data_IF_679193328269
#
_entry.id   IF_679193328269
#
_cell.length_a   1.000
_cell.length_b   1.000
_cell.length_c   1.000
_cell.angle_alpha   90.00
_cell.angle_beta   90.00
_cell.angle_gamma   90.00
#
_symmetry.space_group_name_H-M   'P 1'
#
loop_
_entity.id
_entity.type
_entity.pdbx_description
1 polymer ?
#
# COMPACT_ATOMS: atom_id res chain seq x y z
N UNK A 1 -5.88 7.96 23.46
CA UNK A 1 -4.83 7.89 23.87
C UNK A 1 -5.33 6.40 24.92
N UNK A 2 -4.10 5.22 24.70
CA UNK A 2 -4.36 3.83 25.45
C UNK A 2 -3.43 4.21 26.47
N UNK A 3 -4.11 4.31 27.70
CA UNK A 3 -3.25 4.54 29.18
C UNK A 3 -2.80 2.77 29.41
N UNK A 4 -2.15 2.17 29.00
CA UNK A 4 -1.74 0.79 29.84
C UNK A 4 -0.80 0.96 31.00
N UNK A 5 -1.52 0.87 31.90
CA UNK A 5 -1.09 0.80 33.32
C UNK A 5 -0.44 -1.10 33.57
N UNK A 6 0.85 -1.00 33.69
CA UNK A 6 1.90 -2.07 33.81
C UNK A 6 1.03 -2.13 35.76
N UNK A 7 1.01 -3.40 36.06
CA UNK A 7 0.99 -3.90 37.44
C UNK A 7 1.52 -5.35 37.11
N UNK A 8 3.53 -5.57 38.12
CA UNK A 8 4.10 -6.34 38.05
C UNK A 8 2.96 -6.87 39.78
N UNK A 9 2.53 -8.15 39.83
CA UNK A 9 2.01 -8.80 41.21
C UNK A 9 3.03 -10.10 40.90
N UNK A 10 4.11 -10.08 41.48
CA UNK A 10 4.90 -11.25 42.37
C UNK A 10 4.13 -12.46 42.42
N UNK A 11 3.74 -13.06 41.38
CA UNK A 11 3.65 -14.78 42.53
C UNK A 11 4.48 -15.62 41.51
N UNK A 12 5.54 -16.64 42.70
CA UNK A 12 6.32 -17.36 42.34
C UNK A 12 6.47 -18.58 41.19
N UNK A 13 5.98 -17.93 39.90
CA UNK A 13 6.32 -19.00 38.80
C UNK A 13 6.45 -17.63 37.68
N UNK A 14 7.45 -18.18 36.67
CA UNK A 14 7.46 -17.65 35.55
C UNK A 14 6.34 -16.21 34.81
N UNK A 15 5.24 -15.64 34.86
CA UNK A 15 4.41 -15.29 34.05
C UNK A 15 3.75 -13.75 34.86
N UNK A 16 4.04 -13.20 33.85
CA UNK A 16 3.54 -11.92 33.82
C UNK A 16 2.24 -11.88 33.64
N UNK A 17 1.18 -10.57 34.04
CA UNK A 17 0.02 -10.69 33.67
C UNK A 17 0.38 -9.00 33.50
N UNK A 18 -1.02 -8.51 32.17
CA UNK A 18 -1.05 -7.27 31.70
C UNK A 18 -2.99 -7.64 31.97
N UNK A 19 -3.01 -6.17 32.78
CA UNK A 19 -4.52 -5.68 33.32
C UNK A 19 -4.81 -4.88 32.58
N UNK A 20 -5.51 -4.80 31.58
CA UNK A 20 -6.14 -3.66 30.69
C UNK A 20 -5.56 -2.86 29.67
N UNK A 21 -6.06 -3.23 28.54
CA UNK A 21 -5.86 -2.71 26.91
C UNK A 21 -6.92 -1.94 26.93
N UNK A 22 -7.64 -0.73 26.90
CA UNK A 22 -8.81 0.23 26.77
C UNK A 22 -8.91 -0.10 25.40
N UNK A 23 -9.06 -1.10 24.78
CA UNK A 23 -9.94 -0.78 23.26
C UNK A 23 -11.47 0.06 23.69
N UNK A 24 -11.98 0.89 22.96
CA UNK A 24 -13.42 1.35 22.86
C UNK A 24 -14.80 1.12 23.10
N UNK A 25 -14.25 -0.50 23.92
CA UNK A 25 -15.56 -1.05 24.33
C UNK A 25 -14.90 -2.28 25.10
N UNK A 26 -15.44 -1.94 26.65
CA UNK A 26 -14.86 -2.44 28.02
C UNK A 26 -14.77 -3.89 28.08
N UNK A 27 -13.61 -4.29 27.38
CA UNK A 27 -13.42 -5.82 27.68
C UNK A 27 -11.78 -5.86 27.95
N UNK A 28 -12.08 -6.63 29.40
CA UNK A 28 -10.62 -7.04 29.68
C UNK A 28 -10.46 -8.16 29.37
N UNK A 29 -8.82 -8.04 28.66
CA UNK A 29 -8.13 -9.18 28.25
C UNK A 29 -7.07 -9.48 29.22
N UNK A 30 -7.39 -10.76 29.72
CA UNK A 30 -6.20 -11.52 30.24
C UNK A 30 -5.61 -12.51 29.77
N UNK A 31 -4.58 -11.62 29.38
CA UNK A 31 -3.18 -12.63 28.17
C UNK A 31 -1.85 -12.92 29.50
N UNK A 32 -1.93 -14.11 29.91
CA UNK A 32 -0.73 -14.50 30.14
C UNK A 32 0.90 -14.49 28.97
N UNK A 33 1.74 -14.66 29.41
CA UNK A 33 2.77 -14.87 28.28
C UNK A 33 3.58 -15.31 29.42
N UNK A 34 5.12 -16.26 28.67
CA UNK A 34 5.81 -16.86 29.10
C UNK A 34 7.39 -15.35 29.11
N UNK A 35 7.86 -15.57 30.10
CA UNK A 35 9.27 -14.11 30.16
C UNK A 35 10.20 -14.16 29.18
N UNK A 36 10.38 -15.18 28.31
CA UNK A 36 10.76 -15.12 27.24
C UNK A 36 10.38 -14.50 25.78
N UNK A 37 9.31 -14.19 26.15
CA UNK A 37 8.01 -13.57 24.75
C UNK A 37 7.90 -11.84 25.02
N UNK A 38 8.08 -11.81 26.54
CA UNK A 38 8.27 -10.25 26.79
C UNK A 38 8.69 -9.50 25.90
N UNK A 39 10.15 -9.59 25.34
CA UNK A 39 10.90 -8.49 24.50
C UNK A 39 10.45 -8.53 23.50
N UNK A 40 10.11 -9.55 22.73
CA UNK A 40 9.63 -9.55 21.40
C UNK A 40 8.60 -8.71 21.50
N UNK A 41 7.29 -9.04 22.29
CA UNK A 41 5.84 -8.10 22.53
C UNK A 41 6.09 -6.92 22.71
N UNK A 42 7.01 -6.37 23.71
CA UNK A 42 7.53 -5.07 23.60
C UNK A 42 7.96 -4.36 22.67
N UNK A 43 9.07 -5.21 21.62
CA UNK A 43 9.43 -4.53 20.38
C UNK A 43 8.26 -4.59 19.46
N UNK A 44 7.97 -4.83 19.35
CA UNK A 44 6.43 -4.97 18.34
C UNK A 44 5.73 -3.97 19.26
N UNK A 45 5.19 -3.66 19.68
CA UNK A 45 4.58 -2.66 20.63
C UNK A 45 5.04 -1.33 20.07
N UNK A 46 6.10 -1.31 20.53
CA UNK A 46 7.14 -0.36 20.53
C UNK A 46 7.28 0.47 18.48
N UNK A 47 7.68 -1.16 17.74
CA UNK A 47 7.67 -0.60 16.55
C UNK A 47 6.20 -0.35 15.69
N UNK A 48 5.17 -0.69 16.04
CA UNK A 48 3.40 -0.06 15.72
C UNK A 48 3.08 1.30 16.16
N UNK A 49 3.93 1.65 17.79
CA UNK A 49 3.47 2.77 18.48
C UNK A 49 4.26 4.01 17.72
N UNK A 50 5.74 3.63 16.86
CA UNK A 50 6.29 4.62 16.46
C UNK A 50 6.05 4.77 14.86
N UNK A 51 5.35 3.42 14.42
CA UNK A 51 5.00 3.69 13.03
C UNK A 51 3.59 4.39 12.68
N UNK A 52 2.53 4.60 14.15
CA UNK A 52 1.59 5.06 14.16
C UNK A 52 1.88 6.62 14.44
N UNK A 53 3.22 7.29 15.53
CA UNK A 53 3.67 8.18 15.42
C UNK A 53 4.37 8.77 14.08
N UNK A 54 4.70 8.20 13.36
CA UNK A 54 5.38 8.82 12.04
C UNK A 54 4.54 9.23 10.98
N UNK A 55 3.28 8.37 11.25
CA UNK A 55 2.32 8.75 10.32
C UNK A 55 1.35 9.82 10.67
N UNK A 56 1.46 9.98 11.89
CA UNK A 56 0.11 10.94 12.32
C UNK A 56 1.29 12.13 12.08
N UNK A 57 2.71 12.45 12.24
CA UNK A 57 3.50 13.55 12.13
C UNK A 57 3.46 14.21 11.27
N UNK A 58 3.46 12.99 9.74
CA UNK A 58 3.64 13.04 8.12
C UNK A 58 2.45 13.48 7.90
N UNK A 59 1.51 13.57 8.51
CA UNK A 59 -0.21 13.88 8.44
C UNK A 59 -0.03 14.88 8.23
N UNK A 60 0.21 15.69 9.58
CA UNK A 60 0.34 17.13 10.44
C UNK A 60 1.49 17.89 9.39
N UNK A 61 2.77 17.30 9.45
CA UNK A 61 3.61 18.36 7.91
C UNK A 61 2.82 18.30 7.15
N UNK A 62 1.87 17.52 6.47
CA UNK A 62 1.37 17.98 4.99
C UNK A 62 0.77 18.98 5.14
N UNK A 63 -0.18 18.79 5.97
CA UNK A 63 -1.09 19.69 6.77
C UNK A 63 -0.58 21.16 6.96
N UNK A 64 0.22 21.31 7.49
CA UNK A 64 1.13 22.70 7.70
C UNK A 64 2.00 23.26 6.57
N UNK A 65 2.19 22.68 4.94
CA UNK A 65 2.78 23.23 3.95
C UNK A 65 4.40 22.12 4.01
N UNK A 66 4.67 21.54 5.04
CA UNK A 66 6.32 21.05 5.00
C UNK A 66 6.29 19.88 3.93
N UNK A 67 7.85 19.29 3.81
CA UNK A 67 7.93 18.30 3.08
C UNK A 67 8.20 17.14 3.69
N UNK A 68 8.20 15.70 3.74
CA UNK A 68 8.84 14.71 3.96
C UNK A 68 9.45 13.62 3.29
N UNK A 69 9.72 12.85 3.70
CA UNK A 69 10.87 11.73 2.81
C UNK A 69 9.71 10.36 2.56
N UNK A 70 9.33 10.06 2.00
CA UNK A 70 8.65 8.76 1.32
C UNK A 70 9.39 7.99 1.41
N UNK A 71 9.69 6.29 2.35
CA UNK A 71 10.27 5.28 1.47
C UNK A 71 9.29 3.90 1.56
N UNK A 72 9.53 3.49 0.01
CA UNK A 72 8.83 2.23 -0.15
C UNK A 72 9.63 0.65 0.16
N UNK A 73 9.11 -0.58 0.43
CA UNK A 73 9.96 -1.38 0.55
C UNK A 73 10.92 -1.71 -0.06
N UNK A 74 12.27 -2.62 0.77
CA UNK A 74 12.87 -3.30 0.11
C UNK A 74 12.47 -3.88 -1.14
N UNK A 75 11.82 -5.01 -1.07
CA UNK A 75 11.27 -5.83 -2.37
C UNK A 75 10.96 -5.30 -2.98
N UNK A 76 10.66 -3.67 -3.23
CA UNK A 76 9.58 -3.13 -4.48
C UNK A 76 10.71 -2.29 -5.17
N UNK A 77 10.80 -1.20 -4.99
CA UNK A 77 12.03 0.03 -5.68
C UNK A 77 13.15 0.20 -4.72
N UNK A 78 12.70 0.14 -3.30
CA UNK A 78 13.65 0.41 -2.21
C UNK A 78 14.42 1.47 -1.95
N UNK A 79 13.77 2.93 -2.94
CA UNK A 79 14.17 4.33 -2.73
C UNK A 79 13.24 5.05 -2.06
N UNK A 80 13.64 6.28 -1.71
CA UNK A 80 12.94 7.75 -1.14
C UNK A 80 12.86 8.81 -1.70
N UNK A 81 11.30 9.10 -1.86
CA UNK A 81 10.85 10.51 -2.53
C UNK A 81 11.05 11.53 -1.76
N UNK A 82 10.98 12.58 -2.10
CA UNK A 82 10.68 13.97 -1.26
C UNK A 82 9.65 14.11 -1.51
N UNK A 83 8.31 14.56 -0.51
CA UNK A 83 7.01 14.60 -0.98
C UNK A 83 6.16 15.96 -0.21
N UNK A 84 5.68 16.92 -0.81
CA UNK A 84 5.06 17.59 -0.44
C UNK A 84 3.43 17.78 -1.26
N UNK A 85 2.15 18.64 -0.78
CA UNK A 85 1.52 19.06 -1.43
C UNK A 85 1.41 19.68 -2.18
N UNK A 86 0.71 19.85 -3.19
CA UNK A 86 0.64 20.55 -4.51
C UNK A 86 -0.25 21.36 -4.04
N UNK A 87 -1.11 21.77 -3.33
CA UNK A 87 -1.63 22.69 -2.80
C UNK A 87 -1.05 24.17 -2.45
N UNK A 88 0.37 23.50 -1.00
CA UNK A 88 1.18 24.51 -0.75
C UNK A 88 2.51 24.12 -1.11
N UNK A 89 2.48 24.40 -2.51
CA UNK A 89 3.62 24.39 -3.32
C UNK A 89 4.27 25.68 -3.70
N UNK A 90 5.81 26.27 -3.63
CA UNK A 90 6.21 27.14 -3.79
C UNK A 90 7.44 26.81 -4.87
N UNK A 91 8.22 28.07 -4.75
CA UNK A 91 9.31 27.66 -5.47
C UNK A 91 10.48 27.17 -4.99
N UNK A 92 10.53 27.54 -3.48
CA UNK A 92 11.46 27.04 -2.71
C UNK A 92 11.39 25.83 -2.89
N UNK A 93 10.47 25.41 -2.64
CA UNK A 93 10.29 23.46 -2.20
C UNK A 93 10.72 23.25 -3.23
N UNK A 94 9.60 23.61 -4.34
CA UNK A 94 10.40 23.01 -6.05
C UNK A 94 11.91 23.21 -6.28
N UNK A 95 12.48 24.22 -5.98
CA UNK A 95 14.23 24.72 -6.09
C UNK A 95 14.64 23.71 -5.02
N UNK A 96 14.15 23.24 -3.91
CA UNK A 96 14.40 22.31 -2.72
C UNK A 96 15.10 21.01 -3.97
N UNK A 97 13.49 20.36 -3.91
CA UNK A 97 13.52 19.50 -4.49
C UNK A 97 14.28 18.89 -5.92
N UNK A 98 14.37 20.37 -6.97
CA UNK A 98 15.37 19.73 -7.97
C UNK A 98 16.68 19.40 -8.05
N UNK A 99 17.23 20.34 -6.82
CA UNK A 99 18.57 20.32 -6.11
C UNK A 99 19.04 19.71 -5.37
N UNK A 100 18.27 18.85 -4.51
CA UNK A 100 18.67 18.43 -3.37
C UNK A 100 18.25 16.88 -3.52
N UNK A 101 17.17 16.44 -3.99
CA UNK A 101 16.70 15.12 -4.40
C UNK A 101 17.07 15.06 -5.92
N UNK A 102 16.96 15.57 -6.59
CA UNK A 102 17.81 15.78 -8.06
C UNK A 102 16.98 14.19 -9.39
N UNK A 103 15.63 13.64 -8.44
CA UNK A 103 14.85 12.85 -9.45
C UNK A 103 14.21 13.43 -10.23
N UNK A 104 13.49 12.98 -10.92
CA UNK A 104 12.07 13.44 -11.66
C UNK A 104 11.09 13.80 -10.93
N UNK A 105 10.57 15.47 -10.91
CA UNK A 105 9.80 15.75 -10.70
C UNK A 105 8.33 15.52 -10.71
N UNK A 106 7.84 14.65 -10.52
CA UNK A 106 6.35 14.71 -10.47
C UNK A 106 5.50 15.37 -10.05
N UNK A 107 4.03 15.05 -10.40
CA UNK A 107 2.34 15.71 -9.82
C UNK A 107 1.85 14.37 -9.36
N UNK A 108 1.73 14.08 -8.59
CA UNK A 108 0.87 12.41 -8.28
C UNK A 108 -0.54 13.32 -7.84
N UNK A 109 -1.78 12.42 -9.05
CA UNK A 109 -2.99 12.60 -8.35
C UNK A 109 -3.89 11.75 -8.67
N UNK A 110 -5.14 12.28 -7.85
CA UNK A 110 -6.13 10.89 -8.35
C UNK A 110 -6.87 11.11 -9.57
N UNK A 111 -7.78 9.96 -9.44
CA UNK A 111 -8.04 9.52 -11.28
C UNK A 111 -9.36 10.94 -11.20
N UNK A 112 -10.01 11.60 -10.14
CA UNK A 112 -10.70 12.80 -10.47
C UNK A 112 -10.10 14.07 -10.83
N UNK A 113 -8.93 14.22 -10.36
CA UNK A 113 -7.87 15.10 -10.73
C UNK A 113 -7.49 15.26 -12.29
N UNK A 114 -7.35 13.80 -12.81
CA UNK A 114 -6.57 13.47 -13.69
C UNK A 114 -7.41 13.88 -15.33
N UNK A 115 -9.19 13.35 -14.78
CA UNK A 115 -9.48 13.51 -15.55
C UNK A 115 -10.49 15.10 -15.70
N UNK A 116 -10.37 15.64 -14.45
CA UNK A 116 -10.52 17.02 -14.48
C UNK A 116 -9.78 17.74 -15.05
N UNK A 117 -9.00 17.60 -15.20
CA UNK A 117 -7.72 18.54 -16.70
C UNK A 117 -7.31 17.67 -17.82
N UNK A 118 -8.16 17.41 -17.96
CA UNK A 118 -8.01 16.14 -19.26
C UNK A 118 -6.76 15.47 -19.19
N UNK A 119 -6.16 14.37 -18.48
CA UNK A 119 -4.45 13.94 -18.71
C UNK A 119 -4.71 12.58 -19.21
N UNK A 120 -4.40 12.18 -20.55
CA UNK A 120 -4.34 11.11 -20.94
C UNK A 120 -3.08 9.96 -21.16
N UNK A 121 -2.89 9.20 -20.32
CA UNK A 121 -1.84 8.16 -20.15
C UNK A 121 -1.21 8.33 -21.30
N UNK A 122 0.33 8.64 -21.05
CA UNK A 122 1.75 8.81 -22.09
C UNK A 122 1.61 8.06 -23.15
N UNK A 123 1.18 6.87 -22.47
CA UNK A 123 1.61 5.51 -23.59
C UNK A 123 0.05 4.72 -23.68
N UNK A 124 -0.24 4.22 -24.57
CA UNK A 124 -1.54 3.45 -24.84
C UNK A 124 -1.18 1.72 -23.81
N UNK A 125 -0.04 1.39 -24.05
CA UNK A 125 0.59 0.01 -23.63
C UNK A 125 1.54 0.72 -22.60
N UNK A 126 1.40 -0.20 -21.12
CA UNK A 126 2.70 1.03 -20.14
C UNK A 126 3.35 -0.70 -20.32
N UNK A 127 4.76 -0.79 -20.28
CA UNK A 127 5.46 -2.11 -20.54
C UNK A 127 6.62 -1.71 -18.81
N UNK A 128 6.29 -0.65 -18.00
CA UNK A 128 7.45 -0.59 -17.14
C UNK A 128 6.78 -1.13 -16.04
N UNK A 129 8.00 -1.90 -15.72
CA UNK A 129 7.99 -3.25 -14.20
C UNK A 129 7.13 -3.14 -13.18
N UNK A 130 6.79 -1.40 -13.01
CA UNK A 130 5.82 -0.99 -12.05
C UNK A 130 5.16 -0.37 -12.24
N UNK A 131 4.74 -0.15 -13.73
CA UNK A 131 3.06 0.08 -14.17
C UNK A 131 2.75 1.64 -13.42
N UNK A 132 3.57 2.63 -13.45
CA UNK A 132 3.60 3.78 -12.75
C UNK A 132 2.82 4.67 -14.19
N UNK A 133 1.57 4.93 -13.74
CA UNK A 133 0.59 5.76 -14.90
C UNK A 133 0.92 7.29 -15.18
N UNK A 134 2.23 6.99 -16.12
CA UNK A 134 2.83 8.33 -16.25
C UNK A 134 1.46 8.92 -17.30
N UNK A 135 0.77 10.38 -17.34
CA UNK A 135 0.26 10.98 -18.32
C UNK A 135 1.04 11.72 -19.25
N UNK A 136 0.58 12.47 -20.33
CA UNK A 136 0.89 13.31 -20.94
C UNK A 136 1.52 14.39 -19.83
N UNK A 137 3.18 15.51 -20.13
CA UNK A 137 3.47 15.83 -19.78
C UNK A 137 2.59 17.43 -19.55
N UNK A 138 2.24 18.23 -18.57
CA UNK A 138 2.04 19.94 -18.59
C UNK A 138 3.07 20.59 -18.38
N UNK A 139 2.41 22.46 -18.79
CA UNK A 139 3.39 23.28 -18.26
C UNK A 139 1.85 24.16 -18.03
N UNK A 140 2.06 25.22 -17.13
CA UNK A 140 1.09 26.12 -17.18
C UNK A 140 1.45 27.32 -18.60
N UNK A 141 -0.05 27.25 -19.21
CA UNK A 141 -0.40 28.11 -19.92
C UNK A 141 0.59 29.29 -20.55
N UNK A 142 0.69 30.20 -19.12
CA UNK A 142 1.49 31.69 -18.97
C UNK A 142 2.98 31.45 -18.49
N UNK A 143 3.44 30.03 -18.71
CA UNK A 143 4.93 29.94 -18.19
C UNK A 143 5.29 30.21 -19.41
N UNK A 144 6.67 30.44 -20.32
CA UNK A 144 6.92 30.85 -20.52
C UNK A 144 8.33 29.87 -21.94
N UNK A 145 8.92 29.06 -20.65
CA UNK A 145 10.20 27.48 -21.01
C UNK A 145 9.38 26.71 -20.20
N UNK A 146 9.13 26.90 -18.91
CA UNK A 146 8.22 25.95 -18.14
C UNK A 146 9.81 25.29 -17.38
N UNK A 147 10.75 25.58 -17.34
CA UNK A 147 11.92 24.72 -16.76
C UNK A 147 12.39 25.21 -14.94
N UNK A 148 11.70 26.76 -15.01
CA UNK A 148 12.79 27.32 -13.90
C UNK A 148 11.72 26.60 -12.64
N UNK A 149 12.74 26.55 -11.47
CA UNK A 149 11.59 26.58 -10.29
C UNK A 149 10.25 27.13 -9.91
N UNK A 150 10.41 28.07 -10.63
CA UNK A 150 9.48 29.15 -10.64
C UNK A 150 8.01 28.63 -11.64
N UNK A 151 8.25 28.44 -12.89
CA UNK A 151 7.00 27.51 -13.57
C UNK A 151 7.30 26.80 -13.49
N UNK A 152 7.55 25.74 -13.03
CA UNK A 152 7.11 24.45 -12.13
C UNK A 152 6.31 24.50 -10.86
N UNK A 153 6.63 25.64 -9.99
CA UNK A 153 5.36 25.91 -9.19
C UNK A 153 4.34 26.38 -9.41
N UNK A 154 4.59 27.22 -10.37
CA UNK A 154 3.25 28.36 -11.16
C UNK A 154 2.49 26.50 -11.73
N UNK A 155 3.25 25.64 -12.33
CA UNK A 155 2.89 24.69 -13.30
C UNK A 155 1.47 23.82 -11.98
N UNK A 156 2.61 23.44 -10.80
CA UNK A 156 2.17 22.36 -9.79
C UNK A 156 1.03 22.88 -9.22
N UNK A 157 0.63 24.47 -8.29
CA UNK A 157 -0.21 25.03 -7.95
C UNK A 157 -1.27 25.02 -8.85
N UNK A 158 -1.19 25.84 -10.12
CA UNK A 158 -2.45 25.67 -10.96
C UNK A 158 -3.11 24.36 -11.22
N UNK A 159 -2.02 23.30 -11.50
CA UNK A 159 -2.92 21.72 -11.32
C UNK A 159 -3.50 21.51 -10.06
N UNK A 160 -3.44 22.11 -8.81
CA UNK A 160 -3.84 21.51 -7.55
C UNK A 160 -5.24 23.01 -7.32
N UNK A 161 -5.52 23.69 -7.92
CA UNK A 161 -6.64 24.81 -8.02
C UNK A 161 -7.75 23.88 -8.78
N UNK A 162 -8.48 23.31 -8.41
CA UNK A 162 -9.88 23.59 -8.39
C UNK A 162 -10.75 23.55 -9.32
N UNK A 163 -10.40 25.15 -9.93
CA UNK A 163 -10.90 25.74 -10.93
C UNK A 163 -10.62 25.74 -11.88
N UNK A 164 -9.29 25.28 -12.15
CA UNK A 164 -8.24 25.34 -13.10
C UNK A 164 -9.11 23.71 -14.37
N UNK A 165 -8.76 24.59 -15.20
CA UNK A 165 -9.45 23.54 -16.69
C UNK A 165 -8.12 23.23 -18.06
N UNK A 166 -8.40 22.36 -18.46
CA UNK A 166 -7.44 21.85 -19.40
C UNK A 166 -7.03 22.77 -20.10
N UNK A 167 -7.70 24.04 -20.66
CA UNK A 167 -6.91 24.66 -21.60
C UNK A 167 -5.83 25.89 -20.79
N UNK A 168 -5.95 25.70 -19.20
CA UNK A 168 -5.04 26.41 -18.58
C UNK A 168 -3.79 25.75 -18.53
N UNK A 169 -3.41 24.40 -19.29
CA UNK A 169 -2.79 24.62 -19.57
C UNK A 169 -2.16 23.74 -21.17
N UNK A 170 -0.45 23.83 -20.89
CA UNK A 170 0.13 23.40 -22.34
C UNK A 170 0.71 21.76 -22.27
N UNK A 171 0.56 20.96 -23.55
CA UNK A 171 1.12 19.94 -23.67
C UNK A 171 2.14 19.73 -25.14
N UNK A 172 3.41 19.10 -24.59
CA UNK A 172 4.11 18.59 -23.45
C UNK A 172 4.43 19.99 -23.09
N UNK A 173 5.08 19.29 -21.49
CA UNK A 173 5.58 20.36 -20.26
C UNK A 173 6.79 19.49 -19.84
N UNK A 174 6.92 20.29 -18.44
CA UNK A 174 7.97 19.89 -17.82
C UNK A 174 8.05 19.17 -16.38
N UNK A 175 6.90 19.17 -16.21
CA UNK A 175 5.77 18.20 -14.64
C UNK A 175 5.23 17.18 -15.44
N UNK A 176 5.57 16.18 -14.58
CA UNK A 176 4.96 14.67 -15.19
C UNK A 176 4.02 14.40 -14.55
N UNK A 177 2.60 14.30 -14.64
CA UNK A 177 1.66 13.99 -13.78
C UNK A 177 1.75 12.20 -13.68
N UNK A 178 1.01 12.27 -12.15
CA UNK A 178 1.42 10.56 -12.64
C UNK A 178 0.03 9.98 -11.48
N UNK A 179 -1.11 9.33 -12.43
CA UNK A 179 -2.23 8.65 -12.04
C UNK A 179 -2.42 7.30 -10.59
N UNK A 180 -2.67 8.02 -9.25
CA UNK A 180 -2.87 7.20 -8.61
C UNK A 180 -4.04 6.24 -8.73
N UNK A 181 -4.41 5.00 -8.26
CA UNK A 181 -4.92 3.98 -8.23
C UNK A 181 -6.43 4.06 -7.24
N UNK A 182 -7.25 3.87 -7.56
CA UNK A 182 -8.38 3.96 -6.67
C UNK A 182 -8.17 3.21 -5.61
N UNK A 183 -8.47 3.66 -4.65
CA UNK A 183 -8.11 2.58 -2.76
C UNK A 183 -6.60 2.80 -2.37
N UNK A 184 -6.02 3.60 -3.13
CA UNK A 184 -4.04 4.01 -3.17
C UNK A 184 -3.50 3.22 -2.66
N UNK A 185 -3.17 3.80 -1.00
CA UNK A 185 -1.41 2.43 -1.11
C UNK A 185 -2.51 1.03 -0.74
N UNK A 186 -3.51 0.72 -0.20
CA UNK A 186 -3.95 -0.58 0.09
C UNK A 186 -4.28 -1.53 -1.34
N UNK A 187 -4.03 -0.52 -2.70
CA UNK A 187 -4.84 -1.19 -4.04
C UNK A 187 -2.98 -1.46 -4.44
N UNK A 188 -1.81 -0.19 -4.52
CA UNK A 188 -0.55 -0.59 -4.88
C UNK A 188 -0.15 0.30 -3.66
N UNK A 189 1.18 -0.61 -3.25
CA UNK A 189 2.21 0.63 -2.36
C UNK A 189 3.20 1.13 -2.65
N UNK A 190 3.17 2.00 -3.65
CA UNK A 190 3.74 2.94 -4.34
C UNK A 190 4.02 4.44 -3.83
N UNK A 191 4.94 4.85 -4.23
CA UNK A 191 4.94 6.32 -3.77
C UNK A 191 3.58 7.51 -4.25
N UNK A 192 3.16 6.92 -5.47
CA UNK A 192 2.60 7.90 -6.23
C UNK A 192 0.94 7.49 -5.23
N UNK A 193 0.49 6.65 -5.23
CA UNK A 193 -0.18 6.54 -4.03
C UNK A 193 0.10 6.82 -2.63
N UNK A 194 0.69 5.95 -2.10
CA UNK A 194 1.20 7.19 -0.85
C UNK A 194 1.76 8.48 -0.35
N UNK A 195 1.94 9.15 -1.44
CA UNK A 195 1.69 10.49 -1.43
C UNK A 195 0.22 11.60 -1.79
N UNK A 196 -0.86 10.93 -2.67
CA UNK A 196 -2.00 11.51 -2.86
C UNK A 196 -2.48 10.81 -1.51
N UNK A 197 -2.99 9.88 -0.58
CA UNK A 197 -3.22 9.26 0.00
C UNK A 197 -2.87 10.15 1.97
N UNK A 198 -1.44 10.08 1.59
CA UNK A 198 -1.10 11.59 2.83
C UNK A 198 -1.57 12.85 2.69
N UNK A 199 -1.59 13.62 1.38
CA UNK A 199 -2.73 14.44 1.39
C UNK A 199 -4.16 14.62 1.75
N UNK A 200 -4.69 13.25 1.30
CA UNK A 200 -6.19 12.92 1.96
C UNK A 200 -6.04 13.05 2.78
N UNK A 201 -5.62 12.27 3.84
CA UNK A 201 -5.32 11.96 5.56
C UNK A 201 -5.06 13.30 5.62
N UNK A 202 -3.67 14.73 5.48
CA UNK A 202 -3.67 15.90 5.62
C UNK A 202 -5.08 17.09 5.65
N UNK A 203 -5.95 16.25 4.73
CA UNK A 203 -7.42 17.29 4.35
C UNK A 203 -7.41 18.53 3.39
N UNK A 204 -6.05 17.87 2.62
CA UNK A 204 -5.70 18.46 1.59
C UNK A 204 -6.21 18.21 0.17
N UNK A 205 -6.15 19.20 -0.65
CA UNK A 205 -6.04 18.70 -2.37
C UNK A 205 -5.33 17.33 -2.09
N UNK A 206 -5.84 16.29 -3.07
CA UNK A 206 -5.37 14.88 -3.18
C UNK A 206 -4.45 14.70 -4.43
N UNK A 207 -3.20 15.57 -4.41
CA UNK A 207 -2.37 16.03 -4.41
C UNK A 207 -0.67 16.40 -4.32
N UNK A 208 -0.31 15.57 -4.80
CA UNK A 208 1.38 15.85 -4.31
C UNK A 208 2.84 16.01 -5.45
N UNK A 209 3.11 16.63 -4.77
CA UNK A 209 4.90 16.27 -5.70
C UNK A 209 5.59 15.92 -4.80
N UNK A 210 6.36 14.99 -6.18
CA UNK A 210 7.35 13.88 -5.50
C UNK A 210 8.18 13.51 -6.27
N UNK A 211 9.43 13.56 -5.57
CA UNK A 211 10.69 13.57 -6.28
C UNK A 211 11.69 12.60 -5.63
N UNK A 212 12.19 11.40 -6.88
CA UNK A 212 13.20 10.43 -5.96
C UNK A 212 14.87 10.99 -5.24
N UNK A 213 15.16 10.60 -4.08
CA UNK A 213 16.41 11.18 -4.06
C UNK A 213 17.79 10.53 -4.29
N UNK A 214 18.15 11.06 -5.54
CA UNK A 214 19.46 10.34 -5.90
C UNK A 214 20.46 11.25 -5.19
N UNK A 215 21.73 10.36 -4.96
CA UNK A 215 22.98 10.13 -4.07
C UNK A 215 23.96 11.24 -5.43
N UNK A 216 25.10 11.85 -4.27
CA UNK A 216 25.98 13.04 -5.39
C UNK A 216 26.64 11.84 -6.45
N UNK A 217 26.60 10.26 -5.98
CA UNK A 217 27.49 9.56 -6.75
C UNK A 217 26.19 9.64 -8.45
N UNK A 218 25.01 9.87 -8.58
CA UNK A 218 24.06 9.74 -9.07
C UNK A 218 23.55 7.88 -9.15
N UNK A 219 23.72 7.32 -7.86
CA UNK A 219 22.92 6.00 -7.62
C UNK A 219 21.97 6.55 -6.54
N UNK A 220 21.01 5.80 -6.67
CA UNK A 220 19.55 6.24 -5.52
C UNK A 220 20.23 5.87 -4.20
N UNK A 221 19.42 6.94 -3.26
CA UNK A 221 19.24 6.50 -2.01
C UNK A 221 18.70 5.92 -1.43
N UNK A 222 19.37 4.75 -0.78
CA UNK A 222 18.74 3.95 0.52
C UNK A 222 18.02 4.45 1.78
N UNK A 223 17.73 3.60 2.32
CA UNK A 223 17.65 4.05 3.89
C UNK A 223 18.93 4.40 4.70
N UNK A 224 19.77 4.06 4.94
CA UNK A 224 20.62 4.92 5.39
C UNK A 224 21.40 6.27 5.58
N UNK A 225 21.15 6.82 3.82
CA UNK A 225 21.71 7.79 3.36
C UNK A 225 20.09 8.77 3.56
N UNK A 226 18.93 8.14 3.62
CA UNK A 226 17.64 8.76 3.44
C UNK A 226 17.27 9.44 5.05
N UNK A 227 17.90 8.39 6.42
CA UNK A 227 18.12 9.12 7.43
C UNK A 227 19.00 10.14 7.55
N UNK A 228 20.40 9.78 6.59
CA UNK A 228 21.24 10.99 7.08
C UNK A 228 20.56 12.22 6.66
N UNK A 229 19.81 12.01 5.32
CA UNK A 229 19.33 12.96 4.29
C UNK A 229 18.01 13.98 5.23
N UNK A 230 17.14 13.22 6.03
CA UNK A 230 16.66 13.60 7.33
C UNK A 230 17.30 14.44 8.20
N UNK A 231 17.77 14.15 8.72
CA UNK A 231 18.44 14.42 9.92
C UNK A 231 18.97 16.07 9.80
N UNK A 232 20.01 15.80 8.17
CA UNK A 232 20.39 16.96 7.32
C UNK A 232 19.47 18.34 7.08
N UNK A 233 18.21 18.11 7.02
CA UNK A 233 17.59 19.01 6.44
C UNK A 233 16.18 19.06 7.33
N UNK A 234 15.94 18.19 8.28
CA UNK A 234 14.95 18.50 9.30
C UNK A 234 13.68 17.72 8.91
N UNK A 235 13.85 16.89 7.97
CA UNK A 235 12.42 16.05 7.70
C UNK A 235 12.13 14.93 8.17
N UNK A 236 10.58 14.82 8.36
CA UNK A 236 10.50 13.68 8.63
C UNK A 236 10.28 12.43 7.57
N UNK A 237 10.65 11.33 8.44
CA UNK A 237 10.59 10.21 7.32
C UNK A 237 9.27 9.12 7.52
N UNK A 238 8.66 8.65 6.70
CA UNK A 238 7.47 7.82 6.78
C UNK A 238 7.53 7.03 5.87
N UNK A 239 6.98 5.79 6.11
CA UNK A 239 7.29 4.09 5.16
C UNK A 239 6.08 4.05 4.78
N UNK A 240 5.71 3.56 3.16
CA UNK A 240 4.60 3.25 2.79
C UNK A 240 4.09 2.41 3.54
N UNK A 241 4.68 1.48 4.10
CA UNK A 241 4.07 0.29 5.10
C UNK A 241 3.59 0.45 6.30
N UNK A 242 4.17 1.89 6.78
CA UNK A 242 3.28 2.56 7.87
C UNK A 242 1.93 3.22 7.81
N UNK A 243 2.12 3.48 6.46
CA UNK A 243 0.65 4.23 5.82
C UNK A 243 -0.49 3.12 5.89
N UNK A 244 0.14 1.94 4.97
CA UNK A 244 -0.98 0.91 4.92
C UNK A 244 -1.47 0.55 6.29
N UNK A 245 -0.45 0.26 7.49
CA UNK A 245 -0.88 -0.35 8.36
C UNK A 245 -1.78 0.71 9.24
N UNK A 246 -1.72 1.95 9.31
CA UNK A 246 -2.33 2.97 9.60
C UNK A 246 -4.08 2.91 8.75
N UNK A 247 -3.97 2.96 7.34
CA UNK A 247 -5.18 3.01 6.81
C UNK A 247 -5.97 1.71 7.03
N UNK A 248 -5.58 0.47 6.95
CA UNK A 248 -5.79 -0.82 6.91
C UNK A 248 -6.54 -1.18 9.08
N UNK A 249 -5.87 -0.19 9.59
CA UNK A 249 -6.68 0.24 10.93
C UNK A 249 -8.09 0.96 10.99
N UNK A 250 -8.00 1.88 10.21
CA UNK A 250 -9.18 2.72 9.63
C UNK A 250 -9.88 2.46 9.24
N UNK A 251 -9.73 1.84 7.84
CA UNK A 251 -10.79 1.43 6.64
C UNK A 251 -10.22 0.22 6.19
N UNK A 252 -11.77 -0.01 5.29
CA UNK A 252 -11.46 -1.33 4.54
C UNK A 252 -11.84 -1.15 2.88
N UNK A 253 -10.83 -1.96 2.33
CA UNK A 253 -11.36 -1.72 0.71
C UNK A 253 -12.82 -2.87 0.44
N UNK A 254 -12.83 -3.90 1.23
CA UNK A 254 -13.72 -4.80 1.48
C UNK A 254 -14.59 -5.06 2.32
N UNK A 255 -15.77 -5.75 1.47
CA UNK A 255 -17.08 -6.00 2.94
C UNK A 255 -17.27 -7.74 2.55
N UNK A 256 -16.78 -8.45 3.39
CA UNK A 256 -16.99 -9.85 3.89
C UNK A 256 -18.58 -10.26 4.06
N UNK A 257 -19.44 -11.10 3.31
CA UNK A 257 -20.38 -11.31 3.14
C UNK A 257 -20.59 -12.53 4.56
N UNK A 258 -21.84 -13.20 4.34
CA UNK A 258 -22.16 -14.30 5.56
C UNK A 258 -21.12 -15.82 4.92
N UNK A 259 -21.37 -16.08 6.19
CA UNK A 259 -20.08 -17.75 5.23
C UNK A 259 -21.47 -18.82 5.17
N UNK A 260 -21.55 -19.50 4.04
CA UNK A 260 -21.95 -20.72 4.28
C UNK A 260 -20.98 -21.75 3.73
N UNK A 261 -21.62 -23.18 4.41
CA UNK A 261 -21.24 -24.72 3.99
C UNK A 261 -21.48 -24.83 3.03
N UNK A 262 -20.18 -25.20 1.57
CA UNK A 262 -19.77 -25.42 0.73
C UNK A 262 -19.19 -27.01 0.33
N UNK A 263 -19.80 -27.32 -0.68
CA UNK A 263 -18.75 -28.48 -1.27
C UNK A 263 -18.01 -27.93 -2.56
N UNK A 264 -16.93 -27.83 -2.57
CA UNK A 264 -16.08 -27.30 -3.85
C UNK A 264 -15.09 -28.90 -4.32
N UNK A 265 -15.29 -29.29 -5.75
CA UNK A 265 -14.92 -30.83 -6.42
C UNK A 265 -14.99 -31.49 -4.95
N UNK A 266 -16.04 -31.88 -4.24
CA UNK A 266 -16.77 -32.88 -3.55
C UNK A 266 -15.94 -32.53 -1.96
N UNK A 267 -15.31 -31.80 -2.19
CA UNK A 267 -14.53 -31.32 -0.50
C UNK A 267 -15.44 -30.22 0.15
N UNK A 268 -15.32 -30.25 1.39
CA UNK A 268 -16.51 -29.41 2.23
C UNK A 268 -15.44 -28.08 2.56
N UNK A 269 -15.80 -27.18 2.24
CA UNK A 269 -15.08 -25.58 2.94
C UNK A 269 -16.57 -24.53 3.21
N UNK A 270 -15.93 -23.85 3.69
CA UNK A 270 -16.33 -22.37 3.90
C UNK A 270 -16.51 -21.22 3.17
N UNK A 271 -17.42 -20.76 2.52
CA UNK A 271 -17.04 -20.18 1.50
C UNK A 271 -17.95 -18.44 2.10
N UNK A 272 -17.04 -17.58 1.86
CA UNK A 272 -17.24 -16.53 1.79
C UNK A 272 -17.49 -15.66 0.64
N UNK A 273 -18.48 -14.62 0.43
CA UNK A 273 -18.49 -13.58 -0.85
C UNK A 273 -18.25 -12.42 -0.45
N UNK A 274 -17.07 -11.92 -0.95
CA UNK A 274 -16.55 -10.67 -0.86
C UNK A 274 -16.28 -9.40 -2.03
N UNK A 275 -17.16 -8.64 -1.34
CA UNK A 275 -17.16 -7.40 -2.18
C UNK A 275 -16.17 -5.98 -2.18
N UNK A 276 -15.38 -5.64 -3.17
CA UNK A 276 -15.06 -4.92 -2.99
C UNK A 276 -15.70 -3.78 -3.11
N UNK A 277 -14.18 -2.72 -3.20
CA UNK A 277 -14.84 -0.87 -2.91
C UNK A 277 -15.33 -0.36 -4.81
N UNK A 278 -14.81 -1.56 -5.62
CA UNK A 278 -15.21 -1.16 -6.88
C UNK A 278 -17.04 -2.34 -7.06
N UNK A 279 -17.27 -3.02 -6.03
CA UNK A 279 -18.56 -3.59 -6.26
C UNK A 279 -18.17 -4.74 -7.25
N UNK A 280 -17.06 -5.26 -7.94
CA UNK A 280 -16.84 -6.66 -7.57
C UNK A 280 -16.61 -7.37 -6.48
N UNK A 281 -16.71 -8.93 -7.28
CA UNK A 281 -17.26 -9.90 -5.97
C UNK A 281 -16.42 -10.74 -6.22
N UNK A 282 -15.51 -10.93 -5.26
CA UNK A 282 -14.64 -12.18 -4.91
C UNK A 282 -15.19 -13.04 -4.13
N UNK A 283 -14.38 -14.37 -3.71
CA UNK A 283 -14.95 -15.87 -2.77
C UNK A 283 -13.47 -16.30 -2.22
N UNK A 284 -13.86 -16.47 -0.99
CA UNK A 284 -12.98 -16.99 -0.17
C UNK A 284 -13.53 -18.46 0.10
N UNK A 285 -12.47 -19.61 0.18
CA UNK A 285 -12.49 -20.82 0.46
C UNK A 285 -11.97 -21.17 1.40
N UNK A 286 -12.13 -22.05 2.43
CA UNK A 286 -11.89 -21.98 3.95
C UNK A 286 -12.34 -23.31 3.90
N UNK A 287 -10.90 -24.34 4.29
CA UNK A 287 -10.84 -25.27 4.32
C UNK A 287 -9.86 -25.71 6.08
N UNK A 288 -10.78 -25.95 6.81
CA UNK A 288 -10.43 -25.77 8.24
C UNK A 288 -10.62 -24.20 8.78
N UNK A 289 -9.62 -24.57 9.99
CA UNK A 289 -10.02 -23.07 10.46
C UNK A 289 -9.16 -22.07 10.49
N UNK A 290 -8.87 -20.89 9.77
CA UNK A 290 -7.67 -20.15 9.42
C UNK A 290 -6.79 -19.95 10.61
N UNK A 291 -5.47 -20.30 10.11
CA UNK A 291 -4.20 -19.63 11.64
C UNK A 291 -3.32 -18.81 11.06
N UNK A 292 -2.62 -18.29 11.77
CA UNK A 292 -1.98 -16.87 11.11
C UNK A 292 -0.65 -17.54 10.43
N UNK A 293 0.10 -18.65 10.34
CA UNK A 293 0.45 -19.67 9.13
C UNK A 293 -0.45 -20.30 8.36
N UNK A 294 -0.70 -20.04 6.68
CA UNK A 294 -1.99 -20.56 6.20
C UNK A 294 -1.42 -21.16 4.48
N UNK A 295 -1.57 -22.15 4.67
CA UNK A 295 -1.59 -22.42 2.59
C UNK A 295 -2.71 -21.39 2.04
N UNK A 296 -2.55 -20.84 1.04
CA UNK A 296 -2.99 -20.00 0.54
C UNK A 296 -3.00 -20.04 -1.21
N UNK A 297 -3.86 -19.97 -1.54
CA UNK A 297 -3.70 -20.11 -3.18
C UNK A 297 -4.63 -18.56 -3.89
N UNK A 298 -3.82 -18.10 -4.93
CA UNK A 298 -4.48 -16.63 -5.31
C UNK A 298 -5.04 -17.81 -6.28
N UNK A 299 -6.56 -17.53 -7.18
CA UNK A 299 -6.69 -17.89 -8.39
C UNK A 299 -7.78 -16.95 -9.41
N UNK A 300 -7.08 -16.32 -10.18
CA UNK A 300 -8.21 -15.67 -11.14
C UNK A 300 -9.29 -16.46 -11.73
N UNK A 301 -10.22 -15.57 -11.66
CA UNK A 301 -11.63 -15.77 -12.04
C UNK A 301 -11.15 -15.88 -13.65
N UNK A 302 -11.34 -17.15 -13.81
CA UNK A 302 -11.89 -17.17 -15.44
C UNK A 302 -12.89 -17.56 -16.25
N UNK A 303 -13.36 -16.84 -17.37
CA UNK A 303 -14.72 -17.59 -18.12
C UNK A 303 -14.22 -19.43 -18.02
N UNK A 304 -15.37 -20.00 -17.97
CA UNK A 304 -16.37 -21.38 -17.62
C UNK A 304 -14.92 -22.22 -19.01
N UNK A 305 -15.28 -21.59 -20.17
CA UNK A 305 -14.23 -21.66 -21.26
C UNK A 305 -12.99 -22.23 -21.14
N UNK A 306 -12.19 -20.98 -20.60
CA UNK A 306 -10.89 -20.39 -20.63
C UNK A 306 -9.82 -21.51 -19.58
N UNK A 307 -11.28 -21.53 -18.21
CA UNK A 307 -10.83 -22.25 -17.59
C UNK A 307 -10.55 -23.79 -17.66
N UNK A 308 -11.39 -24.50 -18.51
CA UNK A 308 -12.05 -26.07 -18.74
C UNK A 308 -10.82 -26.58 -19.57
N UNK A 309 -10.76 -25.51 -20.69
CA UNK A 309 -9.09 -25.26 -22.05
C UNK A 309 -8.17 -25.53 -21.63
N UNK A 310 -7.95 -25.29 -19.95
CA UNK A 310 -6.45 -24.98 -19.91
C UNK A 310 -5.58 -25.97 -18.89
N UNK A 311 -4.43 -25.63 -18.62
CA UNK A 311 -3.85 -26.65 -17.41
C UNK A 311 -4.17 -26.35 -16.19
N UNK A 312 -4.56 -25.23 -15.72
CA UNK A 312 -4.93 -24.64 -15.02
C UNK A 312 -6.23 -25.43 -14.00
N UNK A 313 -7.41 -25.82 -15.10
CA UNK A 313 -8.40 -26.50 -14.23
C UNK A 313 -7.61 -27.91 -13.63
N UNK A 314 -6.91 -28.79 -13.66
CA UNK A 314 -6.02 -29.93 -13.46
C UNK A 314 -5.20 -29.09 -12.12
N UNK A 315 -4.53 -28.24 -12.12
CA UNK A 315 -3.65 -27.43 -11.26
C UNK A 315 -5.21 -26.95 -10.10
N UNK A 316 -6.18 -26.41 -10.41
CA UNK A 316 -6.92 -26.32 -9.68
C UNK A 316 -7.53 -27.25 -8.33
N UNK A 317 -7.81 -27.86 -9.54
CA UNK A 317 -8.45 -29.63 -8.56
C UNK A 317 -7.07 -30.37 -7.33
N UNK A 318 -5.81 -30.13 -8.20
CA UNK A 318 -5.14 -30.86 -6.80
C UNK A 318 -4.62 -29.54 -6.06
N UNK A 319 -4.70 -28.46 -6.18
CA UNK A 319 -5.30 -27.42 -5.10
C UNK A 319 -5.93 -27.58 -3.99
N UNK A 320 -7.47 -27.74 -4.51
CA UNK A 320 -8.15 -28.04 -3.83
C UNK A 320 -7.89 -29.13 -2.73
N UNK A 321 -7.51 -30.29 -3.71
CA UNK A 321 -7.23 -31.58 -2.81
C UNK A 321 -6.31 -31.98 -1.52
N UNK A 322 -5.30 -30.84 -2.26
CA UNK A 322 -4.03 -30.44 -1.53
C UNK A 322 -5.04 -29.71 0.09
N UNK A 323 -5.38 -28.69 -0.01
CA UNK A 323 -6.38 -28.06 1.12
C UNK A 323 -7.09 -28.74 1.88
N UNK A 324 -8.21 -29.38 1.41
CA UNK A 324 -8.74 -30.27 1.91
C UNK A 324 -8.08 -31.30 2.86
N UNK A 325 -6.84 -31.59 2.62
CA UNK A 325 -5.93 -32.44 3.14
C UNK A 325 -4.97 -31.65 4.45
N UNK A 326 -4.67 -30.45 4.08
CA UNK A 326 -3.77 -29.53 5.03
C UNK A 326 -3.96 -28.59 5.11
N UNK A 327 -5.54 -28.21 4.77
CA UNK A 327 -6.11 -26.70 5.44
C UNK A 327 -5.49 -25.79 4.79
N UNK A 328 -6.18 -24.42 4.88
CA UNK A 328 -5.66 -23.04 4.40
C UNK A 328 -6.85 -22.85 3.73
N UNK A 329 -6.80 -21.71 2.85
CA UNK A 329 -7.51 -20.53 2.09
C UNK A 329 -7.11 -20.66 0.44
N UNK A 330 -8.50 -20.85 -0.36
CA UNK A 330 -8.35 -20.23 -1.72
C UNK A 330 -9.57 -19.41 -1.79
N UNK A 331 -8.56 -18.27 -2.23
CA UNK A 331 -8.81 -17.19 -2.94
C UNK A 331 -9.52 -16.97 -4.16
N UNK A 332 -10.64 -16.79 -4.86
CA UNK A 332 -11.05 -16.15 -6.19
C UNK A 332 -10.88 -14.96 -6.52
N UNK A 333 -10.19 -14.35 -7.18
CA UNK A 333 -10.53 -12.73 -7.26
C UNK A 333 -10.80 -12.83 -8.65
N UNK A 334 -11.68 -11.84 -8.86
CA UNK A 334 -12.19 -11.27 -9.94
C UNK A 334 -11.39 -9.83 -10.63
N UNK A 335 -10.45 -9.98 -11.13
CA UNK A 335 -9.47 -9.15 -11.81
C UNK A 335 -9.37 -8.78 -13.76
N UNK A 336 -9.41 -7.65 -13.89
CA UNK A 336 -9.37 -6.98 -15.02
C UNK A 336 -8.67 -7.46 -15.99
N UNK A 337 -8.19 -8.13 -17.11
CA UNK A 337 -7.91 -8.81 -18.05
C UNK A 337 -5.90 -8.08 -18.02
N UNK A 338 -5.59 -7.59 -17.78
CA UNK A 338 -4.71 -6.74 -17.60
C UNK A 338 -3.68 -6.40 -16.46
N UNK A 339 -3.15 -7.53 -16.00
CA UNK A 339 -2.35 -7.55 -15.09
C UNK A 339 -2.07 -8.14 -13.52
N UNK A 340 -1.75 -9.02 -13.38
CA UNK A 340 -2.46 -9.99 -12.18
C UNK A 340 -1.07 -9.32 -10.61
N UNK A 341 -0.70 -8.09 -10.38
CA UNK A 341 -0.12 -7.55 -9.62
C UNK A 341 -1.28 -6.76 -9.23
N UNK A 342 -1.89 -6.32 -9.65
CA UNK A 342 -3.04 -5.08 -8.92
C UNK A 342 -3.83 -5.50 -7.98
N UNK A 343 -4.16 -6.81 -7.75
CA UNK A 343 -5.22 -7.48 -7.07
C UNK A 343 -4.97 -7.97 -6.00
N UNK A 344 -3.40 -7.96 -5.43
CA UNK A 344 -3.01 -8.56 -4.28
C UNK A 344 -3.15 -7.25 -3.13
N UNK A 345 -3.62 -6.45 -3.19
CA UNK A 345 -4.37 -5.48 -1.94
C UNK A 345 -5.29 -5.78 -1.83
N UNK A 346 -6.02 -6.42 -2.62
CA UNK A 346 -7.63 -6.50 -1.93
C UNK A 346 -7.44 -8.22 -1.43
N UNK A 347 -6.63 -9.01 -1.96
CA UNK A 347 -5.86 -10.46 -1.59
C UNK A 347 -5.17 -10.39 -0.19
N UNK A 348 -4.64 -9.41 -0.16
CA UNK A 348 -4.11 -9.02 1.06
C UNK A 348 -5.02 -8.65 2.48
N UNK A 349 -5.96 -7.57 2.07
CA UNK A 349 -7.11 -7.31 2.69
C UNK A 349 -8.31 -8.64 3.34
N UNK A 350 -8.00 -9.50 2.69
CA UNK A 350 -9.02 -10.99 2.31
C UNK A 350 -7.97 -11.86 3.50
N UNK A 351 -6.50 -12.06 3.66
CA UNK A 351 -5.84 -12.37 4.23
C UNK A 351 -5.57 -12.04 6.14
N UNK A 352 -6.22 -10.72 5.61
CA UNK A 352 -5.81 -10.18 7.13
C UNK A 352 -6.89 -10.25 7.88
N UNK A 353 -8.34 -10.04 7.07
CA UNK A 353 -9.57 -10.20 7.67
C UNK A 353 -9.46 -11.82 8.63
N UNK A 354 -8.92 -12.85 7.92
CA UNK A 354 -8.98 -14.15 8.02
C UNK A 354 -8.18 -14.49 9.27
N UNK A 355 -7.26 -13.47 9.74
CA UNK A 355 -6.13 -13.31 10.68
C UNK A 355 -4.82 -14.03 9.99
N UNK A 356 -4.47 -14.00 8.79
CA UNK A 356 -3.55 -14.76 8.22
C UNK A 356 -2.17 -13.99 8.23
N UNK A 357 -1.19 -14.05 8.67
CA UNK A 357 0.35 -13.14 8.75
C UNK A 357 1.54 -13.97 8.00
N UNK A 358 1.45 -15.46 7.78
CA UNK A 358 2.45 -16.01 7.34
C UNK A 358 2.25 -17.01 6.09
N UNK A 359 2.38 -16.68 4.98
CA UNK A 359 1.80 -17.49 3.43
C UNK A 359 2.83 -18.66 3.60
N UNK A 360 2.16 -20.19 3.29
CA UNK A 360 2.89 -20.78 2.42
C UNK A 360 1.67 -20.61 1.36
N UNK A 361 3.02 -20.03 0.07
CA UNK A 361 1.87 -20.01 -1.30
C UNK A 361 2.06 -20.99 -1.96
N UNK A 362 0.65 -21.65 -2.75
CA UNK A 362 0.40 -22.53 -3.29
C UNK A 362 0.76 -22.08 -4.79
N UNK A 363 1.35 -22.57 -5.70
CA UNK A 363 1.91 -21.56 -6.85
C UNK A 363 3.01 -22.74 -7.65
N UNK A 364 2.82 -23.33 -9.20
CA UNK A 364 3.41 -23.32 -9.73
C UNK A 364 5.19 -22.86 -10.29
N UNK A 365 4.77 -21.39 -10.32
CA UNK A 365 5.42 -20.06 -10.55
C UNK A 365 6.58 -19.66 -9.28
N UNK A 366 7.48 -20.19 -8.84
CA UNK A 366 8.06 -19.70 -8.22
C UNK A 366 8.86 -18.12 -8.22
N UNK A 367 8.77 -17.40 -9.39
CA UNK A 367 8.87 -15.65 -9.59
C UNK A 367 8.19 -14.85 -9.85
N UNK A 368 8.60 -14.10 -8.84
CA UNK A 368 8.25 -12.60 -9.37
C UNK A 368 6.42 -11.42 -9.31
N UNK A 369 5.42 -12.24 -8.57
CA UNK A 369 4.45 -12.00 -8.99
C UNK A 369 3.74 -11.40 -7.40
N UNK A 370 4.36 -11.61 -6.31
CA UNK A 370 3.79 -11.35 -4.96
C UNK A 370 4.82 -9.94 -4.23
N UNK A 371 5.42 -9.34 -4.50
CA UNK A 371 6.32 -8.73 -3.96
C UNK A 371 5.61 -7.35 -2.68
N UNK A 372 4.69 -7.07 -3.42
CA UNK A 372 3.77 -6.11 -2.84
C UNK A 372 2.83 -6.76 -1.47
N UNK A 373 3.15 -8.08 -1.09
CA UNK A 373 2.55 -8.59 -0.17
C UNK A 373 3.32 -7.96 1.51
N UNK A 374 4.04 -7.73 1.55
CA UNK A 374 4.84 -7.32 2.91
C UNK A 374 4.50 -6.34 2.94
N UNK A 375 4.21 -5.29 2.20
CA UNK A 375 3.80 -4.13 2.46
C UNK A 375 2.53 -3.63 3.23
N UNK A 376 1.61 -5.37 3.17
CA UNK A 376 0.26 -5.14 4.02
C UNK A 376 0.28 -6.25 5.16
N UNK A 377 1.57 -6.17 5.56
CA UNK A 377 1.92 -7.07 6.88
C UNK A 377 1.87 -8.58 6.89
N UNK A 378 2.22 -9.19 5.69
CA UNK A 378 1.71 -10.18 5.15
C UNK A 378 2.98 -10.79 5.06
N UNK A 379 4.02 -12.07 5.20
CA UNK A 379 4.91 -12.80 5.03
C UNK A 379 5.15 -14.06 4.28
N UNK A 380 5.46 -13.73 2.92
CA UNK A 380 5.55 -15.51 2.27
C UNK A 380 6.65 -15.99 3.02
N UNK A 381 6.66 -17.27 3.89
CA UNK A 381 7.77 -18.04 4.22
C UNK A 381 7.84 -19.07 3.65
N UNK A 382 7.06 -19.31 2.29
CA UNK A 382 7.28 -20.58 1.58
C UNK A 382 6.49 -20.64 0.15
N UNK A 383 7.05 -21.06 -0.44
CA UNK A 383 6.23 -21.91 -1.71
C UNK A 383 5.88 -23.07 -2.25
N UNK A 384 5.16 -23.80 -2.09
CA UNK A 384 4.76 -24.92 -2.83
C UNK A 384 4.36 -25.52 -4.06
N UNK A 385 4.51 -26.17 -4.90
CA UNK A 385 4.24 -26.73 -6.41
C UNK A 385 3.63 -27.17 -6.01
N UNK A 386 2.27 -27.58 -6.32
CA UNK A 386 1.07 -28.32 -6.76
C UNK A 386 0.65 -29.02 -8.16
#
# INVERSE_FOLDING_TARGET
MANIILKSLNFGVNSIFFSKVITGKEKILFLSFDYQNINIIVKIYKRIIMALENVLRAIEDIKNGKMVVMVDDEDRENEGDLVFSAASSDMQKVNFAITHAKGVLCLAMDEANAKRLDLPLMVAKNTSSHETAFTVTIDAKDATTGVSAYERDMTIRLAADASSKPEDFVRPGHIFPLIAKNGGVLVRTGHTEGSVDLCKLAGVAPMASICEIVKEDGTMARRDYLEEFCKKFGLNMISVSDLVEYRLSHESLIRVGEKSDVKIADYAAIRYDITDHKGKIHSAYLFGEPKSKANVKFQKILADHDLLSSPKYEELLKTIKFLSQNGGILIFLDSDNSNTSKDYGIGAQILNHFGVKDIELLSSNKNKEFVSLAGFGLNIVGYKEI
#
